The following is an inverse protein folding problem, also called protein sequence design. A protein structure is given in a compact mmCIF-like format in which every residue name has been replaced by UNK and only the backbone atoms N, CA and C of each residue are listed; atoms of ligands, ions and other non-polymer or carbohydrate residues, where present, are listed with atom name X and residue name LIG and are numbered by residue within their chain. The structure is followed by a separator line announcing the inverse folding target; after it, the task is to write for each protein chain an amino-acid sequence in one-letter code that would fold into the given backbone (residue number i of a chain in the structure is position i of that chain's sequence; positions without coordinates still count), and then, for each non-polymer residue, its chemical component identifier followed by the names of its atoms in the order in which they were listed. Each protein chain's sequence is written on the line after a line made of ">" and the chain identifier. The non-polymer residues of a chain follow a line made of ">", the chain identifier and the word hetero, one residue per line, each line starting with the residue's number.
data_IF_647766996851
#
_entry.id   IF_647766996851
#
_cell.length_a   1.000
_cell.length_b   1.000
_cell.length_c   1.000
_cell.angle_alpha   90.00
_cell.angle_beta   90.00
_cell.angle_gamma   90.00
#
_symmetry.space_group_name_H-M   'P 1'
#
loop_
_entity.id
_entity.type
_entity.pdbx_description
1 polymer ?
#
# COMPACT_ATOMS: atom_id res chain seq x y z
N UNK A 1 38.42 38.91 -11.57
CA UNK A 1 39.11 37.34 -11.79
C UNK A 1 39.09 36.78 -10.62
N UNK A 2 37.92 35.44 -10.53
CA UNK A 2 38.02 34.50 -9.24
C UNK A 2 38.36 33.21 -9.65
N UNK A 3 39.00 33.10 -11.04
CA UNK A 3 38.83 32.04 -12.03
C UNK A 3 40.14 31.08 -11.63
N UNK A 4 41.16 31.68 -10.88
CA UNK A 4 42.80 31.01 -10.89
C UNK A 4 43.03 31.07 -9.47
N UNK A 5 42.78 31.14 -8.63
CA UNK A 5 43.37 30.23 -7.17
C UNK A 5 41.66 30.58 -6.42
N UNK A 6 41.83 29.79 -5.26
CA UNK A 6 40.89 29.43 -4.42
C UNK A 6 40.75 30.98 -3.56
N UNK A 7 39.40 31.04 -3.16
CA UNK A 7 39.02 32.52 -2.32
C UNK A 7 39.81 32.49 -1.02
N UNK A 8 39.86 33.44 -0.52
CA UNK A 8 40.38 34.18 0.97
C UNK A 8 39.66 33.68 1.38
N UNK A 9 39.30 32.71 2.80
CA UNK A 9 38.72 32.44 3.96
C UNK A 9 39.13 32.39 4.99
N UNK A 10 38.08 33.10 5.98
CA UNK A 10 38.43 32.89 7.47
C UNK A 10 37.94 32.12 8.39
N UNK A 11 38.41 32.33 9.47
CA UNK A 11 37.88 30.71 10.60
C UNK A 11 36.83 31.77 11.29
N UNK A 12 35.46 31.41 11.63
CA UNK A 12 34.93 32.26 12.69
C UNK A 12 34.54 31.51 13.41
N UNK A 13 34.31 32.12 14.62
CA UNK A 13 33.98 31.28 15.73
C UNK A 13 32.62 32.44 15.90
N UNK A 14 30.93 31.84 15.76
CA UNK A 14 29.60 31.99 15.91
C UNK A 14 29.33 31.88 17.96
N UNK A 15 28.89 32.23 18.38
CA UNK A 15 28.50 32.86 19.79
C UNK A 15 26.77 33.07 19.68
N UNK A 16 25.90 31.96 19.52
CA UNK A 16 24.62 32.48 19.36
C UNK A 16 23.26 31.76 20.56
N UNK A 17 22.40 32.69 21.21
CA UNK A 17 21.45 32.32 21.96
C UNK A 17 21.06 31.14 21.13
N UNK A 18 20.55 30.00 22.47
CA UNK A 18 19.71 29.11 21.92
C UNK A 18 18.65 29.35 21.68
N UNK A 19 17.97 30.06 21.98
CA UNK A 19 16.49 30.35 21.06
C UNK A 19 16.34 31.36 20.04
N UNK A 20 17.10 31.73 19.57
CA UNK A 20 17.57 32.14 17.80
C UNK A 20 18.77 31.49 17.16
N UNK A 21 19.30 30.05 17.94
CA UNK A 21 19.91 29.85 17.15
C UNK A 21 19.48 29.44 15.66
N UNK A 22 17.87 28.84 15.94
CA UNK A 22 17.07 28.44 14.57
C UNK A 22 17.75 29.22 13.39
N UNK A 23 16.51 30.61 13.66
CA UNK A 23 16.59 31.68 13.11
C UNK A 23 17.99 31.94 12.29
N UNK A 24 19.32 31.72 13.17
CA UNK A 24 20.28 32.49 12.82
C UNK A 24 20.83 31.60 11.70
N UNK A 25 20.90 29.89 11.37
CA UNK A 25 21.24 28.67 10.98
C UNK A 25 20.35 28.96 9.83
N UNK A 26 19.29 29.48 9.89
CA UNK A 26 18.41 29.62 8.74
C UNK A 26 18.83 30.64 7.79
N UNK A 27 19.05 31.50 8.34
CA UNK A 27 19.42 32.84 7.63
C UNK A 27 20.92 32.75 6.83
N UNK A 28 21.71 32.10 7.76
CA UNK A 28 22.74 31.65 7.34
C UNK A 28 23.05 30.99 6.25
N UNK A 29 21.93 29.28 5.96
CA UNK A 29 21.58 29.01 5.08
C UNK A 29 20.95 29.63 3.95
N UNK A 30 20.21 30.46 4.05
CA UNK A 30 19.77 31.40 2.57
C UNK A 30 20.95 32.30 1.92
N UNK A 31 21.94 32.54 2.86
CA UNK A 31 23.55 33.08 2.51
C UNK A 31 24.28 32.05 2.07
N UNK A 32 24.28 31.09 1.84
CA UNK A 32 25.01 29.66 1.87
C UNK A 32 26.75 30.09 2.00
N UNK A 33 27.03 30.78 2.17
CA UNK A 33 28.62 31.47 2.43
C UNK A 33 29.31 30.34 3.48
N UNK A 34 28.60 29.91 4.22
CA UNK A 34 29.65 29.56 5.76
C UNK A 34 29.76 27.56 5.88
N UNK A 35 30.89 27.19 6.08
CA UNK A 35 30.60 25.74 6.17
C UNK A 35 30.86 25.73 7.71
N UNK A 36 30.18 24.57 8.51
CA UNK A 36 30.44 24.63 9.72
C UNK A 36 31.17 23.40 10.11
N UNK A 37 32.05 23.90 11.01
CA UNK A 37 33.03 22.36 11.64
C UNK A 37 32.43 21.77 12.55
N UNK A 38 32.25 20.49 12.90
CA UNK A 38 31.78 19.51 13.58
C UNK A 38 32.61 20.02 14.87
N UNK A 39 32.24 20.60 16.14
CA UNK A 39 33.06 20.32 17.43
C UNK A 39 32.44 19.34 18.47
N UNK A 40 31.64 18.44 17.64
CA UNK A 40 31.13 17.59 18.67
C UNK A 40 31.83 16.03 18.18
N UNK A 41 32.71 15.75 17.67
CA UNK A 41 33.49 14.15 16.83
C UNK A 41 32.86 12.98 17.83
N UNK A 42 32.99 13.61 19.23
CA UNK A 42 33.06 12.53 20.07
C UNK A 42 31.41 11.71 20.62
N UNK A 43 30.89 12.82 19.92
CA UNK A 43 29.59 12.45 20.23
C UNK A 43 28.68 11.63 18.81
N UNK A 44 27.97 10.79 19.27
CA UNK A 44 27.06 9.76 18.58
C UNK A 44 25.95 10.32 18.15
N UNK A 45 25.43 10.00 16.87
CA UNK A 45 23.97 10.99 16.60
C UNK A 45 23.51 11.05 17.70
N UNK A 46 22.97 9.72 18.37
CA UNK A 46 21.92 9.43 19.12
C UNK A 46 21.87 10.58 20.49
N UNK A 47 23.11 11.04 21.05
CA UNK A 47 23.64 11.73 22.16
C UNK A 47 23.13 13.40 21.43
N UNK A 48 23.39 13.27 20.71
CA UNK A 48 23.69 14.81 19.72
C UNK A 48 22.00 15.59 20.84
N UNK A 49 22.00 16.87 21.19
CA UNK A 49 20.97 17.81 21.34
C UNK A 49 19.98 17.52 20.55
N UNK A 50 20.02 17.73 19.08
CA UNK A 50 18.78 17.68 18.77
C UNK A 50 18.30 16.82 17.69
N UNK A 51 18.73 15.35 18.45
CA UNK A 51 18.60 14.46 17.70
C UNK A 51 16.56 13.76 17.52
N UNK A 52 16.07 14.20 18.27
CA UNK A 52 14.52 14.43 18.63
C UNK A 52 14.18 14.80 17.23
N UNK A 53 14.69 16.03 17.37
CA UNK A 53 13.60 17.03 16.13
C UNK A 53 14.08 16.55 14.87
N UNK A 54 15.50 15.80 14.28
CA UNK A 54 15.93 15.62 12.95
C UNK A 54 15.35 13.76 13.23
N UNK A 55 14.56 13.21 13.70
CA UNK A 55 13.60 11.73 13.80
C UNK A 55 12.76 12.20 13.77
N UNK A 56 11.70 13.50 14.16
CA UNK A 56 10.22 13.55 13.85
C UNK A 56 10.95 14.25 12.33
N UNK A 57 11.82 15.09 11.73
CA UNK A 57 11.87 15.42 10.63
C UNK A 57 11.84 13.59 9.59
N UNK A 58 12.53 13.10 9.85
CA UNK A 58 12.52 11.55 9.39
C UNK A 58 11.61 10.69 9.52
N UNK A 59 10.22 10.89 9.80
CA UNK A 59 9.11 10.26 9.97
C UNK A 59 8.31 11.16 9.53
N UNK A 60 8.78 12.34 9.18
CA UNK A 60 7.62 13.41 8.32
C UNK A 60 8.27 12.55 6.68
N UNK A 61 9.33 12.81 6.24
CA UNK A 61 9.73 12.20 5.64
C UNK A 61 9.63 10.85 4.91
N UNK A 62 9.58 10.13 5.92
CA UNK A 62 8.97 9.07 5.79
C UNK A 62 7.52 8.81 5.05
N UNK A 63 6.59 9.48 5.87
CA UNK A 63 5.00 9.45 5.28
C UNK A 63 5.27 10.55 3.70
N UNK A 64 5.53 11.07 3.74
CA UNK A 64 6.03 11.90 2.31
C UNK A 64 6.38 10.86 1.49
N UNK A 65 7.49 10.12 1.60
CA UNK A 65 7.90 9.01 0.65
C UNK A 65 6.55 7.69 0.56
N UNK A 66 5.87 7.58 1.44
CA UNK A 66 4.93 6.95 1.47
C UNK A 66 3.89 7.75 0.28
N UNK A 67 3.67 8.42 0.15
CA UNK A 67 2.57 8.92 -0.21
C UNK A 67 3.34 9.35 -1.55
N UNK A 68 4.22 9.61 -2.34
CA UNK A 68 4.75 9.20 -3.34
C UNK A 68 4.45 8.45 -4.26
N UNK A 69 4.64 7.18 -2.83
CA UNK A 69 4.71 5.90 -3.49
C UNK A 69 2.89 5.74 -3.82
N UNK A 70 1.90 5.71 -2.89
CA UNK A 70 0.86 5.74 -3.28
C UNK A 70 0.17 6.33 -5.03
N UNK A 71 1.07 8.07 -4.99
CA UNK A 71 0.89 8.91 -6.24
C UNK A 71 1.16 8.15 -7.41
N UNK A 72 2.11 7.52 -7.46
CA UNK A 72 2.61 6.65 -8.62
C UNK A 72 2.22 5.86 -8.90
N UNK A 73 1.51 4.80 -7.89
CA UNK A 73 0.20 3.38 -8.34
C UNK A 73 -0.30 4.39 -9.12
N UNK A 74 -1.12 5.58 -9.48
CA UNK A 74 -2.35 6.15 -9.76
C UNK A 74 -1.34 6.72 -11.15
N UNK A 75 -0.34 6.94 -11.12
CA UNK A 75 0.39 8.10 -12.16
C UNK A 75 0.13 9.04 -12.60
N UNK A 76 0.31 9.69 -10.78
CA UNK A 76 -0.39 11.37 -10.67
C UNK A 76 1.54 11.41 -10.47
N UNK A 77 1.59 12.30 -10.85
CA UNK A 77 2.69 13.10 -10.83
C UNK A 77 2.88 14.41 -9.48
N UNK A 78 3.45 14.74 -8.93
CA UNK A 78 3.52 16.30 -7.43
C UNK A 78 3.91 17.38 -8.81
N UNK A 79 2.49 18.26 -8.10
CA UNK A 79 2.61 19.28 -9.06
C UNK A 79 4.36 19.98 -8.67
N UNK A 80 5.02 20.51 -9.73
CA UNK A 80 6.12 21.35 -9.32
C UNK A 80 6.08 22.36 -8.00
N UNK A 81 6.57 22.76 -6.98
CA UNK A 81 6.55 24.01 -6.24
C UNK A 81 7.10 25.08 -6.64
N UNK A 82 7.30 24.96 -7.93
CA UNK A 82 7.93 26.23 -8.51
C UNK A 82 9.44 25.86 -8.64
N UNK A 83 10.30 27.30 -8.53
CA UNK A 83 11.56 27.65 -8.52
C UNK A 83 11.86 27.30 -6.90
N UNK A 84 13.24 26.85 -6.74
CA UNK A 84 13.44 26.91 -5.26
C UNK A 84 13.71 27.94 -4.38
N UNK A 85 14.28 29.22 -5.40
CA UNK A 85 14.28 30.51 -4.74
C UNK A 85 12.50 31.18 -4.38
N UNK A 86 11.85 31.16 -5.34
CA UNK A 86 10.47 31.72 -5.50
C UNK A 86 9.73 31.08 -3.74
N UNK A 87 9.59 29.47 -4.08
CA UNK A 87 9.88 28.83 -1.98
C UNK A 87 10.74 29.42 -0.91
N UNK A 88 12.29 29.99 -1.05
CA UNK A 88 12.88 31.08 -0.12
C UNK A 88 12.28 32.22 -0.25
N UNK A 89 11.72 32.98 -0.98
CA UNK A 89 10.79 34.12 -1.35
C UNK A 89 9.59 33.95 -0.13
N UNK A 90 8.74 32.86 -0.46
CA UNK A 90 7.23 33.05 -0.25
C UNK A 90 7.10 32.41 1.14
N UNK A 91 8.13 31.53 1.56
CA UNK A 91 7.83 31.51 3.09
C UNK A 91 8.98 32.28 4.37
N UNK A 92 9.29 33.43 3.77
CA UNK A 92 9.94 34.46 3.81
C UNK A 92 9.25 34.79 5.63
N UNK A 93 8.25 34.98 5.50
CA UNK A 93 7.05 35.76 6.75
C UNK A 93 6.88 34.74 7.55
N UNK A 94 7.25 33.29 7.33
CA UNK A 94 7.34 32.18 7.96
C UNK A 94 8.02 31.61 8.74
N UNK A 95 9.21 32.07 8.01
CA UNK A 95 10.74 31.63 8.57
C UNK A 95 11.35 32.66 9.50
N UNK A 96 11.31 33.71 9.43
CA UNK A 96 11.53 34.66 10.38
C UNK A 96 11.10 35.20 11.81
N UNK A 97 10.31 33.99 11.93
CA UNK A 97 9.69 34.51 13.38
C UNK A 97 10.23 33.55 14.36
N UNK A 98 10.47 33.73 15.50
CA UNK A 98 11.00 32.90 16.43
C UNK A 98 10.89 31.30 16.62
N UNK A 99 12.29 30.56 17.04
CA UNK A 99 11.77 29.47 17.20
C UNK A 99 10.57 28.76 17.72
N UNK A 100 9.94 29.03 18.56
CA UNK A 100 8.15 29.07 18.80
C UNK A 100 7.50 28.92 17.62
N UNK A 101 7.61 29.81 16.31
CA UNK A 101 6.84 29.64 15.17
C UNK A 101 7.58 28.68 14.04
N UNK A 102 8.79 28.31 14.33
CA UNK A 102 8.95 27.00 12.99
C UNK A 102 8.28 25.68 13.71
N UNK A 103 8.95 25.59 15.52
CA UNK A 103 8.52 24.57 16.05
C UNK A 103 6.42 24.24 15.85
N UNK A 104 6.31 25.21 15.96
CA UNK A 104 4.26 25.44 15.82
C UNK A 104 3.90 24.96 14.10
N UNK A 105 5.18 25.56 13.55
CA UNK A 105 4.94 25.33 11.75
C UNK A 105 4.90 23.94 11.61
N UNK A 106 6.25 22.83 12.49
CA UNK A 106 6.53 21.93 12.25
C UNK A 106 5.38 20.95 13.14
N UNK A 107 4.96 21.14 14.04
CA UNK A 107 3.31 20.83 15.01
C UNK A 107 1.85 20.44 13.51
N UNK A 108 1.89 21.50 12.91
CA UNK A 108 1.28 21.98 12.17
C UNK A 108 1.14 20.35 11.05
N UNK A 109 2.34 20.98 10.78
CA UNK A 109 2.75 20.19 9.47
C UNK A 109 2.65 18.53 9.78
N UNK A 110 3.30 18.19 11.14
CA UNK A 110 2.96 16.59 11.24
C UNK A 110 1.74 16.07 11.66
N UNK A 111 0.86 16.90 12.16
CA UNK A 111 -0.56 16.65 12.28
C UNK A 111 -1.16 16.11 11.25
N UNK A 112 -1.02 17.30 9.91
CA UNK A 112 -1.58 17.22 8.61
C UNK A 112 -1.10 15.52 7.84
N UNK A 113 0.14 15.00 7.72
CA UNK A 113 0.65 14.28 7.15
C UNK A 113 0.17 13.09 8.14
N UNK A 114 -0.09 13.40 9.76
CA UNK A 114 -0.92 12.51 9.97
C UNK A 114 -2.09 11.82 9.76
N UNK A 115 -3.11 12.26 9.50
CA UNK A 115 -4.18 12.54 9.43
C UNK A 115 -4.25 12.49 7.95
N UNK A 116 -3.62 12.67 6.95
CA UNK A 116 -3.76 12.11 5.47
C UNK A 116 -3.17 10.64 5.72
N UNK A 117 -1.75 10.30 5.72
CA UNK A 117 -1.70 8.86 5.97
C UNK A 117 -2.77 8.11 6.44
N UNK A 118 -3.15 8.11 7.42
CA UNK A 118 -4.17 7.47 7.98
C UNK A 118 -5.42 7.55 7.20
N UNK A 119 -5.71 8.65 6.65
CA UNK A 119 -7.09 8.32 5.64
C UNK A 119 -6.38 7.47 4.34
N UNK A 120 -5.75 7.71 3.87
CA UNK A 120 -4.39 6.50 2.86
C UNK A 120 -4.93 5.07 3.24
N UNK A 121 -4.16 4.83 4.55
CA UNK A 121 -4.13 3.49 4.78
C UNK A 121 -5.26 3.34 5.03
N UNK A 122 -6.58 3.68 5.50
CA UNK A 122 -7.94 3.10 5.58
C UNK A 122 -8.28 3.08 4.05
N UNK A 123 -8.45 4.22 3.02
CA UNK A 123 -8.79 3.98 1.74
C UNK A 123 -8.32 2.54 1.07
N UNK A 124 -7.02 2.46 1.36
CA UNK A 124 -6.24 1.15 0.74
C UNK A 124 -6.92 -0.20 1.98
N UNK A 125 -7.06 -0.17 2.81
CA UNK A 125 -7.65 -1.27 3.44
C UNK A 125 -9.00 -1.36 3.12
N UNK A 126 -9.95 -0.16 3.05
CA UNK A 126 -10.72 -0.48 2.30
C UNK A 126 -11.09 -0.88 0.78
N UNK A 127 -9.93 -0.70 0.01
CA UNK A 127 -9.64 -1.15 -0.95
C UNK A 127 -9.61 -2.71 -1.46
N UNK A 128 -8.38 -3.09 -0.50
CA UNK A 128 -8.59 -4.60 -0.72
C UNK A 128 -9.95 -5.12 -0.18
N UNK A 129 -10.25 -5.06 0.71
CA UNK A 129 -11.29 -5.80 1.34
C UNK A 129 -12.52 -5.91 0.66
N UNK A 130 -12.43 -4.56 -0.31
CA UNK A 130 -13.38 -4.22 -1.63
C UNK A 130 -13.37 -5.31 -2.56
N UNK A 131 -12.14 -5.40 -3.34
CA UNK A 131 -11.19 -6.02 -4.10
C UNK A 131 -11.70 -7.60 -4.22
N UNK A 132 -11.30 -8.15 -2.97
CA UNK A 132 -11.57 -9.14 -2.41
C UNK A 132 -13.04 -9.55 -2.46
N UNK A 133 -13.96 -8.78 -1.88
CA UNK A 133 -15.47 -9.41 -1.92
C UNK A 133 -16.07 -9.39 -3.47
N UNK A 134 -15.38 -8.09 -4.07
CA UNK A 134 -16.04 -8.02 -5.40
C UNK A 134 -15.43 -9.34 -6.56
N UNK A 135 -14.24 -10.06 -6.43
CA UNK A 135 -13.73 -10.78 -7.02
C UNK A 135 -14.47 -12.31 -6.16
N UNK A 136 -14.95 -12.29 -5.33
CA UNK A 136 -15.91 -13.58 -4.50
C UNK A 136 -16.78 -13.58 -5.32
N UNK A 137 -17.76 -12.20 -5.14
CA UNK A 137 -19.03 -12.49 -5.75
C UNK A 137 -18.62 -12.42 -7.42
N UNK A 138 -17.71 -12.45 -8.42
CA UNK A 138 -17.20 -12.65 -9.71
C UNK A 138 -16.75 -14.24 -9.77
N UNK A 139 -16.61 -14.46 -8.92
CA UNK A 139 -16.42 -16.10 -9.23
C UNK A 139 -17.48 -17.37 -9.13
N UNK A 140 -18.33 -16.39 -7.74
CA UNK A 140 -19.45 -17.16 -7.77
C UNK A 140 -20.44 -16.94 -8.76
N UNK A 141 -20.17 -15.51 -9.89
CA UNK A 141 -20.99 -15.61 -10.87
C UNK A 141 -20.87 -16.38 -11.98
N UNK A 142 -19.16 -17.00 -12.02
CA UNK A 142 -18.59 -17.44 -13.40
C UNK A 142 -19.29 -18.98 -12.84
N UNK A 143 -19.19 -19.15 -11.68
CA UNK A 143 -19.00 -20.63 -12.06
C UNK A 143 -21.18 -21.27 -11.91
N UNK A 144 -21.94 -19.87 -11.87
CA UNK A 144 -22.90 -20.38 -11.54
C UNK A 144 -23.58 -20.51 -12.91
N UNK A 145 -23.14 -19.93 -14.10
CA UNK A 145 -22.82 -19.80 -15.44
C UNK A 145 -22.70 -20.54 -16.08
N UNK A 146 -21.43 -20.99 -15.46
CA UNK A 146 -20.75 -22.40 -16.23
C UNK A 146 -21.56 -23.85 -15.88
N UNK A 147 -22.14 -23.94 -14.40
CA UNK A 147 -22.73 -24.84 -13.91
C UNK A 147 -23.82 -25.10 -14.59
N UNK A 148 -24.45 -24.30 -15.12
CA UNK A 148 -26.07 -24.89 -16.19
C UNK A 148 -25.24 -25.93 -17.07
N UNK A 149 -24.05 -25.07 -17.96
CA UNK A 149 -23.66 -25.68 -19.22
C UNK A 149 -22.81 -27.11 -18.59
N UNK A 150 -22.49 -27.13 -17.73
CA UNK A 150 -21.36 -28.69 -17.59
C UNK A 150 -22.86 -29.64 -16.77
N UNK A 151 -23.46 -29.21 -16.07
CA UNK A 151 -24.96 -30.20 -16.40
C UNK A 151 -26.05 -30.39 -17.47
N UNK A 152 -26.11 -29.39 -18.06
CA UNK A 152 -26.68 -29.74 -19.35
C UNK A 152 -26.39 -30.45 -20.00
N UNK A 153 -24.96 -30.93 -20.39
CA UNK A 153 -24.05 -32.36 -21.30
C UNK A 153 -24.27 -33.06 -20.88
N UNK A 154 -24.87 -33.96 -19.48
CA UNK A 154 -24.92 -34.65 -18.48
C UNK A 154 -26.04 -35.00 -18.01
N UNK A 155 -27.13 -35.03 -18.74
CA UNK A 155 -28.66 -35.81 -18.73
C UNK A 155 -28.14 -36.87 -19.88
N UNK A 156 -27.46 -38.05 -19.75
CA UNK A 156 -27.22 -38.66 -20.92
C UNK A 156 -28.89 -39.25 -21.15
N UNK A 157 -29.10 -39.16 -22.58
CA UNK A 157 -30.47 -40.08 -22.84
C UNK A 157 -31.11 -41.17 -22.20
N UNK A 158 -30.68 -41.53 -20.73
CA UNK A 158 -30.63 -43.15 -20.19
C UNK A 158 -32.61 -42.74 -19.76
N UNK A 159 -32.82 -42.18 -20.01
CA UNK A 159 -34.44 -41.70 -19.26
C UNK A 159 -35.07 -41.84 -20.63
N UNK A 160 -35.02 -41.81 -21.68
CA UNK A 160 -36.02 -41.35 -23.02
C UNK A 160 -36.17 -42.40 -24.00
N UNK A 161 -35.90 -43.94 -23.60
CA UNK A 161 -35.97 -44.92 -24.31
C UNK A 161 -36.60 -45.80 -23.53
N UNK A 162 -38.33 -45.43 -23.37
CA UNK A 162 -39.12 -46.52 -23.52
C UNK A 162 -40.46 -46.38 -23.50
N UNK A 163 -41.11 -46.26 -24.51
CA UNK A 163 -42.45 -45.45 -24.82
C UNK A 163 -42.96 -45.43 -26.51
N UNK A 164 -42.51 -46.42 -27.29
CA UNK A 164 -42.78 -46.78 -28.48
C UNK A 164 -43.31 -48.50 -29.04
N UNK A 165 -43.95 -48.85 -28.50
CA UNK A 165 -44.54 -50.23 -29.62
C UNK A 165 -43.64 -50.29 -30.73
N UNK A 166 -42.74 -51.83 -30.43
CA UNK A 166 -42.83 -52.26 -32.21
C UNK A 166 -42.37 -53.73 -31.46
N UNK A 167 -43.11 -54.72 -31.59
CA UNK A 167 -43.52 -56.22 -31.85
C UNK A 167 -42.37 -56.72 -32.76
N UNK A 168 -41.09 -57.69 -32.23
CA UNK A 168 -41.16 -59.12 -32.86
C UNK A 168 -40.78 -59.64 -32.13
N UNK A 169 -40.85 -61.10 -32.09
CA UNK A 169 -40.59 -61.80 -31.40
C UNK A 169 -39.60 -62.76 -31.57
N UNK A 170 -38.71 -63.28 -30.56
CA UNK A 170 -37.82 -64.16 -30.44
C UNK A 170 -37.22 -65.05 -29.79
N UNK A 171 -38.42 -65.68 -28.92
CA UNK A 171 -37.94 -67.09 -28.36
C UNK A 171 -36.74 -67.11 -26.58
N UNK A 172 -36.96 -67.47 -25.75
CA UNK A 172 -36.62 -68.82 -24.60
C UNK A 172 -35.62 -68.42 -24.25
N UNK A 173 -35.59 -68.54 -22.83
CA UNK A 173 -35.38 -69.89 -22.19
C UNK A 173 -35.24 -69.67 -20.41
N UNK A 174 -35.83 -69.22 -20.02
CA UNK A 174 -36.58 -70.63 -18.99
C UNK A 174 -35.61 -71.39 -17.89
N UNK A 175 -35.19 -70.70 -16.84
CA UNK A 175 -35.43 -71.54 -15.57
C UNK A 175 -36.31 -70.80 -14.10
N UNK A 176 -37.75 -71.17 -14.16
CA UNK A 176 -37.86 -70.69 -13.26
C UNK A 176 -37.49 -71.37 -12.03
N UNK A 177 -38.00 -70.28 -10.83
CA UNK A 177 -38.43 -70.28 -9.45
C UNK A 177 -39.18 -69.76 -9.15
N UNK A 178 -39.92 -70.22 -8.53
CA UNK A 178 -41.49 -69.07 -8.32
C UNK A 178 -41.36 -68.76 -6.66
N UNK A 179 -40.80 -67.62 -6.33
CA UNK A 179 -42.07 -67.65 -4.88
C UNK A 179 -42.61 -66.28 -4.72
N UNK A 180 -43.65 -66.40 -4.50
CA UNK A 180 -44.60 -65.83 -3.86
C UNK A 180 -44.53 -63.93 -3.25
N UNK A 181 -44.71 -62.95 -4.14
CA UNK A 181 -45.64 -61.51 -3.26
C UNK A 181 -44.82 -61.21 -2.35
N UNK A 182 -44.05 -59.78 -2.13
CA UNK A 182 -44.01 -58.81 -1.32
C UNK A 182 -44.23 -57.83 -2.04
N UNK A 183 -44.98 -56.62 -2.02
CA UNK A 183 -45.13 -55.28 -2.22
C UNK A 183 -44.09 -54.29 -1.25
N UNK A 184 -42.99 -54.32 -2.16
CA UNK A 184 -42.46 -53.07 -1.20
C UNK A 184 -41.85 -52.49 -2.30
N UNK A 185 -42.21 -51.27 -1.82
CA UNK A 185 -41.83 -49.40 -2.75
C UNK A 185 -40.81 -49.71 -3.78
N UNK A 186 -40.66 -49.81 -4.64
CA UNK A 186 -39.51 -49.39 -5.48
C UNK A 186 -39.66 -47.30 -5.44
N UNK A 187 -38.61 -47.79 -4.51
CA UNK A 187 -37.85 -46.38 -3.87
C UNK A 187 -37.05 -46.11 -5.37
N UNK A 188 -37.46 -45.66 -6.53
CA UNK A 188 -36.73 -45.02 -7.41
C UNK A 188 -35.54 -44.80 -6.58
N UNK A 189 -34.31 -45.78 -6.61
CA UNK A 189 -33.14 -45.25 -6.14
C UNK A 189 -32.38 -44.53 -7.28
N UNK A 190 -32.62 -43.11 -7.38
CA UNK A 190 -31.78 -42.06 -8.18
C UNK A 190 -30.52 -41.72 -7.24
N UNK A 191 -29.52 -42.51 -7.76
CA UNK A 191 -28.30 -42.01 -7.23
C UNK A 191 -27.79 -40.68 -7.82
N UNK A 192 -28.19 -40.05 -6.52
CA UNK A 192 -28.07 -38.85 -6.18
C UNK A 192 -26.81 -38.55 -5.83
N UNK A 193 -25.72 -37.93 -7.06
CA UNK A 193 -24.00 -37.40 -7.06
C UNK A 193 -24.18 -36.23 -5.84
N UNK A 194 -23.10 -36.27 -4.90
CA UNK A 194 -22.93 -34.86 -4.64
C UNK A 194 -21.84 -34.25 -5.32
N UNK A 195 -22.03 -32.77 -5.01
CA UNK A 195 -21.00 -31.75 -6.38
C UNK A 195 -20.23 -31.13 -4.90
N UNK A 196 -18.91 -30.87 -5.19
CA UNK A 196 -18.17 -29.49 -4.87
C UNK A 196 -18.01 -28.29 -5.68
N UNK A 197 -18.43 -27.39 -5.97
CA UNK A 197 -17.62 -25.85 -6.61
C UNK A 197 -16.60 -25.17 -6.41
N UNK A 198 -15.56 -25.08 -6.99
CA UNK A 198 -14.84 -23.95 -6.25
C UNK A 198 -14.10 -23.32 -7.51
N UNK A 199 -12.87 -22.87 -7.15
CA UNK A 199 -12.26 -21.92 -8.14
C UNK A 199 -10.45 -22.33 -7.41
N UNK A 200 -9.30 -22.49 -8.68
CA UNK A 200 -8.09 -23.02 -8.24
C UNK A 200 -7.69 -22.00 -8.86
N UNK A 201 -6.54 -21.48 -8.69
CA UNK A 201 -5.23 -20.84 -9.56
C UNK A 201 -4.63 -21.20 -10.37
N UNK A 202 -4.77 -20.73 -12.16
CA UNK A 202 -4.47 -21.95 -13.31
C UNK A 202 -3.20 -22.55 -12.93
N UNK A 203 -2.19 -21.85 -12.47
CA UNK A 203 -0.93 -23.01 -12.35
C UNK A 203 -0.58 -23.86 -11.50
N UNK A 204 -1.72 -24.18 -10.40
CA UNK A 204 -1.67 -25.33 -10.11
C UNK A 204 -2.97 -26.25 -10.19
N UNK A 205 -3.88 -25.85 -11.20
CA UNK A 205 -4.92 -26.75 -11.72
C UNK A 205 -4.43 -27.85 -12.13
N UNK A 206 -3.51 -28.44 -12.93
CA UNK A 206 -3.17 -29.99 -12.95
C UNK A 206 -2.57 -30.47 -12.07
N UNK A 207 -1.91 -30.12 -11.10
CA UNK A 207 -1.86 -30.64 -9.85
C UNK A 207 -2.22 -31.26 -8.96
N UNK A 208 -3.80 -29.85 -9.00
CA UNK A 208 -4.82 -30.33 -8.12
C UNK A 208 -5.28 -31.55 -8.72
N UNK A 209 -5.64 -31.55 -10.28
CA UNK A 209 -6.34 -32.62 -10.61
C UNK A 209 -5.63 -33.45 -10.70
N UNK A 210 -4.65 -33.75 -10.80
CA UNK A 210 -3.64 -35.23 -10.69
C UNK A 210 -3.99 -35.86 -8.77
N UNK A 211 -3.67 -34.58 -8.16
CA UNK A 211 -4.04 -34.92 -6.54
C UNK A 211 -5.73 -35.60 -6.09
N UNK A 212 -6.50 -34.80 -6.71
CA UNK A 212 -8.11 -35.23 -7.06
C UNK A 212 -8.27 -36.94 -7.72
N UNK A 213 -7.74 -36.89 -8.73
CA UNK A 213 -7.37 -38.72 -8.94
C UNK A 213 -6.75 -39.58 -8.19
N UNK A 214 -5.93 -38.95 -7.74
CA UNK A 214 -5.11 -40.07 -6.90
C UNK A 214 -5.54 -40.36 -5.53
N UNK A 215 -6.33 -39.74 -5.35
CA UNK A 215 -6.50 -39.34 -3.63
C UNK A 215 -8.07 -40.00 -3.60
N UNK A 216 -8.82 -40.10 -4.67
CA UNK A 216 -10.28 -40.82 -5.11
C UNK A 216 -10.12 -42.08 -5.45
N UNK A 217 -8.99 -42.11 -6.39
CA UNK A 217 -9.00 -43.36 -7.51
C UNK A 217 -9.61 -43.17 -8.11
N UNK A 218 -9.84 -42.31 -9.05
CA UNK A 218 -11.07 -42.05 -9.80
C UNK A 218 -12.18 -42.19 -9.57
N UNK A 219 -13.05 -42.34 -8.36
CA UNK A 219 -13.98 -42.36 -7.73
C UNK A 219 -15.03 -41.02 -8.16
N UNK A 220 -14.25 -39.70 -8.90
CA UNK A 220 -14.89 -38.43 -8.79
C UNK A 220 -14.63 -37.74 -10.15
N UNK A 221 -15.68 -37.13 -10.52
CA UNK A 221 -15.86 -36.77 -11.51
C UNK A 221 -15.47 -35.07 -11.76
N UNK A 222 -14.24 -34.91 -12.34
CA UNK A 222 -13.47 -32.94 -11.99
C UNK A 222 -14.16 -32.27 -13.75
N UNK A 223 -14.41 -31.90 -13.59
CA UNK A 223 -14.71 -30.80 -14.78
C UNK A 223 -13.82 -29.12 -14.23
N UNK A 224 -13.28 -28.86 -15.13
CA UNK A 224 -12.25 -27.33 -15.03
C UNK A 224 -12.84 -26.48 -16.03
N UNK A 225 -13.32 -25.26 -16.06
CA UNK A 225 -13.58 -23.93 -16.82
C UNK A 225 -12.55 -22.72 -16.59
N UNK A 226 -11.96 -22.14 -17.56
CA UNK A 226 -10.70 -21.41 -17.48
C UNK A 226 -12.06 -20.12 -17.10
N UNK A 227 -12.18 -18.95 -15.93
CA UNK A 227 -12.46 -17.99 -15.83
C UNK A 227 -11.40 -17.08 -17.27
N UNK A 228 -12.59 -16.42 -17.79
CA UNK A 228 -11.74 -15.65 -18.85
C UNK A 228 -11.29 -14.40 -18.24
N UNK A 229 -12.08 -13.75 -17.27
CA UNK A 229 -11.36 -12.68 -16.69
C UNK A 229 -10.24 -12.26 -15.87
N UNK A 230 -9.03 -12.30 -15.77
CA UNK A 230 -8.12 -12.01 -15.10
C UNK A 230 -8.63 -11.26 -14.02
N UNK A 231 -8.61 -12.14 -12.67
CA UNK A 231 -8.96 -11.14 -11.06
C UNK A 231 -7.96 -10.99 -10.47
N UNK A 232 -7.99 -9.56 -10.25
CA UNK A 232 -6.75 -8.80 -9.39
C UNK A 232 -6.44 -9.52 -8.03
N UNK A 233 -5.35 -10.09 -7.55
CA UNK A 233 -5.18 -10.50 -5.96
C UNK A 233 -5.52 -9.18 -5.66
N UNK A 234 -6.10 -9.54 -4.39
CA UNK A 234 -6.15 -8.01 -3.01
C UNK A 234 -4.86 -7.57 -2.85
N UNK A 235 -4.02 -8.49 -2.29
CA UNK A 235 -2.64 -8.06 -1.77
C UNK A 235 -1.73 -8.06 -2.81
N UNK A 236 -1.48 -8.42 -3.68
CA UNK A 236 -0.47 -7.70 -4.83
C UNK A 236 -0.98 -6.96 -5.89
N UNK A 237 -1.99 -7.01 -6.41
CA UNK A 237 -2.42 -6.10 -7.27
C UNK A 237 -2.10 -6.47 -8.84
N UNK A 238 -1.55 -7.86 -9.03
CA UNK A 238 -1.53 -8.69 -9.91
C UNK A 238 -2.45 -9.35 -10.77
N UNK A 239 -3.09 -9.70 -11.64
CA UNK A 239 -4.43 -10.03 -12.36
C UNK A 239 -3.54 -11.90 -12.38
N UNK A 240 -4.27 -12.58 -12.33
CA UNK A 240 -4.24 -13.49 -11.70
C UNK A 240 -5.23 -14.72 -12.49
N UNK A 241 -4.93 -15.74 -13.23
CA UNK A 241 -5.64 -16.38 -13.97
C UNK A 241 -6.06 -17.65 -13.12
N UNK A 242 -7.81 -17.91 -13.10
CA UNK A 242 -7.95 -18.83 -12.79
C UNK A 242 -8.98 -19.89 -13.19
N UNK A 243 -9.07 -20.76 -12.91
CA UNK A 243 -10.09 -22.31 -12.85
C UNK A 243 -11.15 -22.05 -12.23
N UNK A 244 -12.82 -22.22 -12.78
CA UNK A 244 -13.66 -22.73 -11.83
C UNK A 244 -13.74 -24.12 -11.82
N UNK A 245 -14.07 -25.15 -11.21
CA UNK A 245 -14.50 -26.31 -11.14
C UNK A 245 -15.48 -27.06 -10.86
N UNK A 246 -15.92 -28.09 -10.82
CA UNK A 246 -17.01 -29.00 -10.06
C UNK A 246 -16.90 -30.15 -10.14
N UNK A 247 -16.88 -30.82 -8.72
CA UNK A 247 -16.27 -32.10 -8.41
C UNK A 247 -17.46 -32.71 -8.36
N UNK A 248 -18.03 -34.04 -8.65
CA UNK A 248 -18.87 -35.31 -8.23
C UNK A 248 -18.45 -36.30 -7.81
N UNK A 249 -19.21 -36.40 -6.57
CA UNK A 249 -18.82 -37.92 -5.84
C UNK A 249 -19.69 -38.34 -4.89
N UNK A 250 -19.41 -39.69 -4.43
CA UNK A 250 -21.04 -40.24 -3.82
C UNK A 250 -20.92 -39.82 -2.31
N UNK A 251 -19.45 -40.43 -1.86
CA UNK A 251 -19.03 -40.83 -0.37
C UNK A 251 -18.62 -39.47 0.02
N UNK A 252 -19.24 -39.50 1.68
CA UNK A 252 -18.88 -38.63 2.72
C UNK A 252 -17.02 -38.42 2.82
N UNK A 253 -16.84 -39.94 2.79
CA UNK A 253 -15.17 -39.91 3.09
C UNK A 253 -14.58 -38.87 1.87
N UNK A 254 -15.09 -39.43 0.68
CA UNK A 254 -14.03 -38.34 -0.48
C UNK A 254 -14.93 -36.90 -0.19
N UNK A 255 -15.94 -36.38 0.29
CA UNK A 255 -16.08 -35.32 0.41
C UNK A 255 -15.11 -34.77 1.31
N UNK A 256 -14.81 -35.22 2.36
CA UNK A 256 -13.63 -34.81 3.68
C UNK A 256 -11.87 -34.63 3.23
N UNK A 257 -11.68 -35.72 1.82
CA UNK A 257 -10.84 -35.75 1.10
C UNK A 257 -10.29 -34.66 0.30
N UNK A 258 -12.02 -34.33 0.19
CA UNK A 258 -11.44 -33.20 -1.29
C UNK A 258 -11.66 -31.66 -0.78
N UNK A 259 -12.22 -31.21 0.57
CA UNK A 259 -11.98 -30.14 1.21
C UNK A 259 -10.59 -30.39 1.70
N UNK A 260 -9.63 -31.08 2.41
CA UNK A 260 -8.26 -30.83 2.51
C UNK A 260 -7.99 -30.70 1.62
N UNK A 261 -7.93 -31.55 0.40
CA UNK A 261 -6.99 -30.80 -1.01
C UNK A 261 -7.70 -29.94 -1.45
N UNK A 262 -8.38 -29.24 -0.72
CA UNK A 262 -8.82 -27.55 -2.02
C UNK A 262 -8.89 -26.92 -0.73
N UNK A 263 -8.52 -27.36 0.25
CA UNK A 263 -7.43 -26.26 1.47
C UNK A 263 -5.72 -26.22 1.38
N UNK A 264 -5.32 -27.43 1.09
CA UNK A 264 -3.97 -27.12 0.63
C UNK A 264 -3.46 -26.26 -0.85
N UNK A 265 -4.25 -26.72 -1.75
CA UNK A 265 -4.07 -25.68 -2.74
C UNK A 265 -4.73 -24.40 -3.07
N UNK A 266 -5.20 -23.76 -1.45
CA UNK A 266 -6.01 -22.85 -1.80
C UNK A 266 -6.80 -22.30 -2.51
N UNK A 267 -7.60 -23.34 -2.85
CA UNK A 267 -8.68 -23.56 -3.76
C UNK A 267 -9.80 -22.59 -2.82
N UNK A 268 -10.74 -22.05 -3.36
CA UNK A 268 -11.83 -21.22 -2.77
C UNK A 268 -13.02 -21.99 -3.60
N UNK A 269 -14.09 -22.46 -1.80
CA UNK A 269 -14.82 -23.12 -2.51
C UNK A 269 -16.18 -22.70 -2.54
N UNK A 270 -17.45 -22.87 -3.15
CA UNK A 270 -18.51 -22.27 -3.65
C UNK A 270 -19.79 -23.36 -3.14
N UNK A 271 -20.43 -22.70 -2.41
CA UNK A 271 -21.83 -23.60 -1.90
C UNK A 271 -23.16 -23.46 -2.64
N UNK A 272 -23.74 -24.35 -3.42
CA UNK A 272 -24.42 -23.66 -4.43
C UNK A 272 -25.80 -24.67 -4.12
N UNK A 273 -27.00 -24.57 -4.25
CA UNK A 273 -28.52 -24.59 -3.66
C UNK A 273 -28.53 -26.26 -4.54
N UNK A 274 -29.53 -27.08 -4.05
CA UNK A 274 -29.38 -28.43 -4.94
C UNK A 274 -30.62 -28.09 -6.29
N UNK A 275 -30.08 -28.25 -7.52
CA UNK A 275 -30.30 -28.15 -9.11
C UNK A 275 -32.15 -28.54 -8.57
N UNK A 276 -32.61 -29.20 -7.95
CA UNK A 276 -34.34 -29.36 -8.17
C UNK A 276 -34.58 -28.42 -7.97
N UNK A 277 -34.15 -27.16 -7.10
CA UNK A 277 -34.46 -26.22 -6.81
C UNK A 277 -34.20 -24.59 -7.58
N UNK A 278 -35.24 -24.86 -8.90
CA UNK A 278 -34.57 -23.73 -9.76
C UNK A 278 -35.04 -22.30 -9.49
N UNK A 279 -35.82 -22.11 -8.20
CA UNK A 279 -35.90 -21.04 -7.93
C UNK A 279 -35.11 -20.63 -6.92
N UNK A 280 -34.87 -21.77 -6.10
CA UNK A 280 -33.15 -21.04 -4.86
C UNK A 280 -32.18 -20.46 -6.51
N UNK A 281 -31.77 -21.10 -7.29
CA UNK A 281 -31.06 -20.68 -8.47
C UNK A 281 -31.15 -19.75 -8.74
N UNK A 282 -32.40 -19.21 -9.22
CA UNK A 282 -33.03 -18.16 -9.93
C UNK A 282 -32.52 -16.67 -8.96
N UNK A 283 -33.55 -17.10 -7.71
CA UNK A 283 -33.14 -16.12 -6.27
C UNK A 283 -31.25 -15.44 -5.88
N UNK A 284 -30.31 -16.74 -6.00
CA UNK A 284 -28.87 -16.35 -5.94
C UNK A 284 -28.36 -15.84 -6.96
N UNK A 285 -28.69 -16.31 -8.44
CA UNK A 285 -28.12 -15.61 -9.27
C UNK A 285 -28.25 -14.03 -9.35
N UNK A 286 -29.67 -13.18 -9.14
CA UNK A 286 -30.54 -12.22 -8.80
C UNK A 286 -29.89 -11.30 -8.00
N UNK A 287 -29.62 -11.88 -6.52
CA UNK A 287 -28.87 -11.76 -5.66
C UNK A 287 -27.62 -11.31 -5.53
N UNK A 288 -26.49 -12.31 -6.34
CA UNK A 288 -25.25 -11.87 -6.38
C UNK A 288 -24.94 -11.13 -7.52
N UNK A 289 -25.50 -11.01 -7.94
CA UNK A 289 -26.02 -9.97 -9.63
C UNK A 289 -26.03 -8.47 -8.85
N UNK A 290 -27.15 -8.12 -8.25
CA UNK A 290 -27.32 -7.03 -7.54
C UNK A 290 -25.80 -6.33 -6.72
N UNK A 291 -25.45 -7.72 -5.53
CA UNK A 291 -24.48 -7.35 -4.69
C UNK A 291 -23.12 -7.19 -5.43
N UNK A 292 -23.06 -7.99 -6.31
CA UNK A 292 -21.49 -7.67 -7.98
C UNK A 292 -21.46 -6.22 -8.07
N UNK A 293 -23.05 -5.89 -8.36
CA UNK A 293 -23.24 -4.46 -9.23
C UNK A 293 -22.47 -3.40 -8.05
N UNK A 294 -23.41 -3.84 -6.78
CA UNK A 294 -23.21 -2.87 -5.75
C UNK A 294 -22.03 -2.31 -5.19
N UNK A 295 -21.05 -3.83 -5.29
CA UNK A 295 -19.52 -3.79 -4.86
C UNK A 295 -18.88 -3.22 -6.01
N UNK A 296 -19.09 -3.29 -7.29
CA UNK A 296 -18.44 -2.61 -8.53
C UNK A 296 -18.55 -0.91 -8.11
N UNK A 297 -19.69 -0.63 -7.69
CA UNK A 297 -20.19 0.62 -7.45
C UNK A 297 -19.32 1.28 -6.31
N UNK A 298 -19.04 0.92 -5.47
CA UNK A 298 -18.41 0.99 -4.10
C UNK A 298 -17.07 0.97 -4.67
N UNK A 299 -16.38 0.06 -5.11
CA UNK A 299 -15.02 -0.17 -5.35
C UNK A 299 -14.61 0.69 -6.45
N UNK A 300 -15.33 1.50 -7.39
CA UNK A 300 -15.27 2.71 -8.34
C UNK A 300 -15.58 3.43 -7.27
N UNK A 301 -16.22 3.77 -6.40
CA UNK A 301 -15.89 5.17 -5.25
C UNK A 301 -14.67 5.18 -4.81
N UNK A 302 -14.59 4.29 -3.89
CA UNK A 302 -13.57 3.75 -3.29
C UNK A 302 -12.18 4.71 -4.24
N UNK A 303 -12.01 4.09 -5.60
CA UNK A 303 -10.75 4.35 -6.04
C UNK A 303 -10.93 5.93 -6.62
N UNK A 304 -11.97 6.36 -6.92
CA UNK A 304 -12.04 7.74 -7.18
C UNK A 304 -11.91 8.25 -5.79
N UNK A 305 -12.37 8.33 -4.73
CA UNK A 305 -11.64 8.94 -3.92
C UNK A 305 -10.02 8.86 -3.19
N UNK A 306 -9.75 7.93 -3.77
CA UNK A 306 -7.84 7.77 -3.42
C UNK A 306 -7.14 8.68 -4.58
N UNK A 307 -7.81 8.60 -5.61
CA UNK A 307 -7.46 9.18 -6.90
C UNK A 307 -7.72 11.02 -6.45
N UNK A 308 -8.33 11.54 -6.18
CA UNK A 308 -9.04 12.97 -5.22
C UNK A 308 -7.54 12.85 -4.46
N UNK A 309 -7.67 12.08 -3.49
CA UNK A 309 -6.84 12.28 -1.95
C UNK A 309 -5.35 12.58 -2.35
N UNK A 310 -5.22 11.46 -3.59
CA UNK A 310 -3.70 11.68 -4.07
C UNK A 310 -3.16 12.98 -5.20
N UNK A 311 -4.02 13.50 -5.94
CA UNK A 311 -4.24 14.72 -6.75
C UNK A 311 -4.20 16.01 -5.82
N UNK A 312 -5.14 15.38 -4.49
CA UNK A 312 -4.99 16.75 -3.20
C UNK A 312 -3.19 16.82 -2.74
N UNK A 313 -2.91 15.75 -2.36
CA UNK A 313 -1.60 15.93 -1.95
C UNK A 313 -0.69 15.88 -2.96
N UNK A 314 -0.45 15.49 -4.57
CA UNK A 314 0.39 16.26 -5.25
C UNK A 314 0.35 17.80 -5.28
N UNK A 315 -0.50 18.36 -4.79
CA UNK A 315 -0.42 19.61 -5.42
C UNK A 315 0.40 20.26 -4.11
N UNK A 316 0.33 19.75 -2.98
CA UNK A 316 1.56 20.56 -1.78
C UNK A 316 2.86 19.43 -1.35
N UNK A 317 2.56 18.17 -1.97
CA UNK A 317 4.07 17.35 -1.67
C UNK A 317 5.02 17.82 -2.11
N UNK A 318 5.65 18.71 -2.59
CA UNK A 318 6.96 19.23 -2.99
C UNK A 318 7.19 20.04 -2.12
N UNK A 319 6.21 20.90 -2.10
CA UNK A 319 6.41 22.08 -0.87
C UNK A 319 6.39 22.04 0.41
N UNK A 320 5.83 20.40 0.94
CA UNK A 320 5.87 20.11 2.09
C UNK A 320 7.26 19.30 2.23
N UNK A 321 7.97 18.73 0.97
CA UNK A 321 8.84 17.76 1.21
C UNK A 321 10.47 19.23 1.46
N UNK A 322 10.01 20.12 0.68
CA UNK A 322 11.21 21.41 0.65
C UNK A 322 11.31 21.99 2.40
N UNK A 323 10.01 22.22 2.95
CA UNK A 323 9.98 22.59 4.31
C UNK A 323 10.46 21.27 5.36
N UNK A 324 9.73 20.19 5.20
CA UNK A 324 10.93 19.01 6.29
C UNK A 324 12.39 18.88 5.95
N UNK A 325 12.78 19.11 4.22
CA UNK A 325 14.05 19.06 3.85
C UNK A 325 15.15 19.99 4.96
N UNK A 326 14.02 21.48 4.74
CA UNK A 326 14.77 22.26 5.22
C UNK A 326 15.12 22.26 7.19
N UNK A 327 14.02 22.29 7.48
CA UNK A 327 13.92 21.79 9.07
C UNK A 327 15.17 20.67 9.29
N UNK A 328 15.55 19.77 8.81
CA UNK A 328 15.93 18.68 9.31
C UNK A 328 17.36 19.24 8.73
N UNK A 329 17.69 20.06 7.87
CA UNK A 329 19.25 20.46 7.80
C UNK A 329 19.64 21.61 8.84
N UNK A 330 18.77 22.45 9.42
CA UNK A 330 18.94 23.67 10.06
C UNK A 330 19.29 22.83 11.25
N UNK A 331 18.17 21.51 11.72
CA UNK A 331 18.61 20.93 13.02
C UNK A 331 20.10 19.65 12.71
N UNK A 332 20.59 19.46 12.09
CA UNK A 332 21.25 18.72 11.95
C UNK A 332 22.32 19.77 11.84
N UNK A 333 22.64 20.81 11.19
CA UNK A 333 23.61 21.55 11.53
C UNK A 333 23.47 22.20 13.15
N UNK A 334 22.91 22.98 13.68
CA UNK A 334 22.50 22.66 15.38
C UNK A 334 23.36 22.06 15.97
N UNK A 335 22.88 20.58 15.13
CA UNK A 335 24.30 19.39 16.12
C UNK A 335 25.32 19.39 15.80
N UNK A 336 26.08 20.28 15.07
CA UNK A 336 27.16 20.85 15.00
C UNK A 336 27.83 21.38 15.86
N UNK A 337 26.97 21.85 16.53
CA UNK A 337 26.82 23.37 17.58
C UNK A 337 27.50 22.42 19.05
N UNK A 338 28.37 23.47 19.52
CA UNK A 338 28.40 22.91 20.83
C UNK A 338 28.02 23.93 22.13
N UNK A 339 27.70 23.16 23.12
CA UNK A 339 27.10 24.26 24.35
C UNK A 339 27.76 24.86 25.18
N UNK A 340 28.15 25.96 25.36
CA UNK A 340 28.78 26.70 25.87
C UNK A 340 28.07 26.87 27.09
N UNK A 341 28.47 28.53 27.62
CA UNK A 341 27.85 29.20 28.99
C UNK A 341 26.15 29.15 28.82
N UNK A 342 25.52 29.05 30.12
CA UNK A 342 23.95 28.77 30.51
C UNK A 342 22.92 29.19 29.06
N UNK A 343 21.94 28.73 28.13
CA UNK A 343 21.88 29.69 27.15
C UNK A 343 22.19 29.94 25.54
N UNK A 344 23.87 29.68 25.67
CA UNK A 344 24.52 29.68 23.91
C UNK A 344 25.21 28.52 24.03
N UNK A 345 25.17 29.01 22.30
CA UNK A 345 25.60 27.53 21.10
C UNK A 345 26.72 28.69 20.68
N UNK A 346 28.02 27.80 20.87
CA UNK A 346 28.98 28.28 20.16
C UNK A 346 29.27 27.33 18.99
N UNK A 347 29.14 27.63 17.35
CA UNK A 347 29.39 27.47 16.36
C UNK A 347 30.54 27.92 15.76
N UNK A 348 31.69 26.99 14.76
CA UNK A 348 32.95 27.54 14.57
C UNK A 348 32.66 27.02 13.22
N UNK A 349 33.07 27.65 11.95
CA UNK A 349 33.02 27.44 10.96
C UNK A 349 34.13 28.17 9.89
N UNK A 350 34.46 28.01 8.51
CA UNK A 350 34.29 28.72 7.43
C UNK A 350 33.80 29.45 6.70
N UNK A 351 34.01 30.43 6.42
CA UNK A 351 33.31 32.02 5.29
C UNK A 351 34.36 32.61 4.84
N UNK A 352 33.95 33.19 3.55
CA UNK A 352 34.31 33.22 2.37
C UNK A 352 34.89 35.06 3.26
N UNK A 353 35.62 35.68 3.21
CA UNK A 353 36.42 36.71 3.71
C UNK A 353 35.74 37.87 3.20
N UNK A 354 35.25 38.12 2.08
CA UNK A 354 34.94 39.09 1.17
C UNK A 354 32.99 38.72 1.80
N UNK A 355 32.61 37.81 2.42
CA UNK A 355 31.16 37.50 2.79
C UNK A 355 31.04 37.88 3.98
N UNK A 356 32.34 37.97 5.04
CA UNK A 356 32.22 37.74 6.90
C UNK A 356 31.34 39.23 7.53
N UNK A 357 31.28 40.43 6.72
CA UNK A 357 30.00 40.96 7.27
C UNK A 357 29.12 41.21 6.52
N UNK A 358 28.20 40.29 5.49
CA UNK A 358 26.94 39.80 5.55
C UNK A 358 27.01 38.70 6.52
N UNK A 359 27.66 37.77 7.00
CA UNK A 359 27.59 36.79 8.11
C UNK A 359 26.97 37.58 9.60
N UNK A 360 27.81 38.81 9.50
CA UNK A 360 27.67 39.55 10.49
C UNK A 360 26.38 40.27 10.71
N UNK A 361 26.10 41.01 9.47
CA UNK A 361 25.01 41.51 9.17
C UNK A 361 23.37 40.36 9.55
N UNK A 362 23.70 39.23 9.06
CA UNK A 362 22.54 38.23 8.94
C UNK A 362 22.88 37.88 10.51
N UNK A 363 23.26 37.69 11.31
CA UNK A 363 23.50 37.13 12.71
C UNK A 363 22.88 38.31 13.26
N UNK A 364 23.17 39.59 13.22
CA UNK A 364 22.40 40.99 13.76
C UNK A 364 20.96 41.02 13.78
N UNK A 365 20.81 40.52 12.54
CA UNK A 365 19.32 40.78 11.80
C UNK A 365 18.36 39.41 12.32
N UNK A 366 19.11 37.90 12.39
CA UNK A 366 18.39 37.03 13.37
C UNK A 366 17.96 37.41 15.01
N UNK A 367 18.90 37.95 15.64
CA UNK A 367 18.95 38.25 16.77
C UNK A 367 18.17 39.38 17.13
N UNK A 368 18.39 40.23 16.64
CA UNK A 368 17.04 41.87 16.37
C UNK A 368 15.99 41.49 16.22
N UNK A 369 14.97 40.73 15.49
CA UNK A 369 14.05 40.46 15.27
C UNK A 369 13.66 39.24 16.22
N UNK A 370 14.02 38.79 17.15
CA UNK A 370 13.74 38.10 18.56
C UNK A 370 14.16 38.95 20.15
N UNK A 371 14.39 40.10 19.91
CA UNK A 371 14.05 41.26 21.23
C UNK A 371 14.87 40.52 22.28
N UNK A 372 15.80 39.53 22.61
CA UNK A 372 16.56 39.02 23.43
C UNK A 372 17.71 39.28 23.73
N UNK A 373 18.03 39.32 25.58
CA UNK A 373 19.14 40.39 25.80
C UNK A 373 20.47 40.31 25.82
N UNK A 374 20.89 39.33 25.28
CA UNK A 374 22.17 38.87 25.39
C UNK A 374 22.94 38.83 23.15
N UNK A 375 23.52 39.28 23.25
CA UNK A 375 23.83 39.81 21.93
C UNK A 375 24.68 38.39 21.17
N UNK A 376 24.38 38.14 19.99
CA UNK A 376 25.06 37.29 18.97
C UNK A 376 26.44 37.54 18.52
N UNK A 377 27.24 36.93 18.88
CA UNK A 377 28.84 37.52 18.34
C UNK A 377 28.88 36.63 17.14
N UNK A 378 30.18 37.24 16.23
CA UNK A 378 30.30 36.52 15.14
C UNK A 378 32.26 36.84 15.25
N UNK A 379 33.16 35.90 15.66
CA UNK A 379 34.37 36.89 16.05
C UNK A 379 35.36 35.95 14.73
N UNK A 380 36.49 36.49 14.51
CA UNK A 380 37.63 35.94 13.84
C UNK A 380 38.55 35.08 14.70
N UNK A 381 38.84 33.77 14.46
CA UNK A 381 40.12 33.26 14.97
C UNK A 381 40.86 33.04 14.47
N UNK A 382 42.08 33.25 14.97
CA UNK A 382 43.41 32.72 14.14
C UNK A 382 43.46 31.10 14.52
N UNK A 383 43.41 30.68 13.31
CA UNK A 383 43.44 29.18 12.77
C UNK A 383 44.89 28.51 12.32
N UNK A 384 46.41 28.06 12.67
CA UNK A 384 47.38 28.18 11.83
C UNK A 384 47.08 27.75 10.86
N UNK A 385 46.00 27.12 10.44
CA UNK A 385 46.19 26.62 8.99
C UNK A 385 45.19 27.09 8.05
N UNK A 386 45.34 27.81 6.85
CA UNK A 386 44.61 28.64 6.17
C UNK A 386 43.88 27.39 5.45
N UNK A 387 42.21 26.75 5.35
CA UNK A 387 42.44 25.94 4.38
C UNK A 387 41.71 26.35 3.41
N UNK A 388 42.19 25.91 2.14
CA UNK A 388 42.18 26.08 0.12
C UNK A 388 41.29 24.96 0.30
N UNK A 389 39.73 25.39 0.34
CA UNK A 389 38.73 24.49 -0.63
C UNK A 389 38.95 25.11 -2.11
N UNK A 390 39.50 23.47 -3.15
CA UNK A 390 39.91 23.48 -4.59
C UNK A 390 38.24 23.79 -5.08
#
# INVERSE_FOLDING_TARGET
>A
MKWLRSEEMEYISLIVNEDAAHDCVQKLGDLGVVEFTDLNPELTPFQRRYVSYVKRCDEMDRKLRFFAGEMTKFKITPKSAGSIDSFLAGSADVRYGSQDTAVRALDTLERILEDKEQELLQLNTMHEKLTREYNERKELQEIISRVGEFFEIELPEASRRDGASRTNSFTRSSVGFNASSLDTAESDLVLRFKNITGVVPADERLKFERMVFRATRGNCFTRFSPIDEMLVDPGTGVAVEKHAFVIFFQSQFIEAKLRKICDAFHARLYTLPSMDDRTAIANLIQNNNAELNQSSHILRRNRESCVLLCRELAEHHESWKWSVLQEKATYHTLNTFKADVSGMLRGEGWVVKEALEKVRNAVERAHNADDKSMPSLVDSVPKLRIAYII
#
